data_IF_100234463935
#
_entry.id   IF_100234463935
#
_cell.length_a   1.000
_cell.length_b   1.000
_cell.length_c   1.000
_cell.angle_alpha   90.00
_cell.angle_beta   90.00
_cell.angle_gamma   90.00
#
_symmetry.space_group_name_H-M   'P 1'
#
loop_
_entity.id
_entity.type
_entity.pdbx_description
1 polymer ?
#
# COMPACT_ATOMS: atom_id res chain seq x y z
N UNK A 1 9.28 -13.59 2.67
CA UNK A 1 9.32 -13.46 4.01
C UNK A 1 7.95 -13.50 4.72
N UNK A 2 7.66 -14.02 5.55
CA UNK A 2 6.09 -13.58 6.05
C UNK A 2 6.05 -12.17 6.93
N UNK A 3 5.25 -11.09 6.34
CA UNK A 3 5.07 -10.09 7.45
C UNK A 3 4.49 -9.87 8.34
N UNK A 4 3.30 -10.71 9.00
CA UNK A 4 2.39 -11.25 9.11
C UNK A 4 2.00 -12.91 9.50
N UNK A 5 1.12 -13.39 10.73
CA UNK A 5 0.37 -14.65 9.92
C UNK A 5 -0.98 -14.35 8.81
N UNK A 6 -0.65 -13.26 7.81
CA UNK A 6 -1.60 -13.34 6.76
C UNK A 6 -1.06 -12.80 5.87
N UNK A 7 0.06 -12.00 5.89
CA UNK A 7 0.70 -11.40 4.72
C UNK A 7 2.00 -11.24 4.37
N UNK A 8 2.55 -11.44 3.10
CA UNK A 8 3.70 -12.06 2.96
C UNK A 8 4.32 -10.90 1.87
N UNK A 9 5.82 -11.14 1.65
CA UNK A 9 6.38 -9.95 1.28
C UNK A 9 7.24 -11.21 0.50
N UNK A 10 7.56 -10.85 -1.30
CA UNK A 10 8.21 -11.40 -2.55
C UNK A 10 9.05 -10.40 -2.74
N UNK A 11 10.18 -10.74 -3.44
CA UNK A 11 11.23 -9.86 -4.41
C UNK A 11 11.34 -10.93 -5.44
N UNK A 12 10.74 -10.39 -6.44
CA UNK A 12 10.74 -10.76 -7.98
C UNK A 12 11.88 -10.24 -8.76
N UNK A 13 12.68 -11.22 -9.66
CA UNK A 13 13.86 -10.32 -10.56
C UNK A 13 12.78 -10.33 -11.84
N UNK A 14 12.84 -8.88 -12.37
CA UNK A 14 12.08 -8.58 -13.12
C UNK A 14 12.95 -7.25 -13.67
N UNK A 15 13.77 -6.85 -14.02
CA UNK A 15 14.66 -5.44 -14.29
C UNK A 15 13.41 -4.64 -15.38
N UNK A 16 13.36 -5.26 -16.24
CA UNK A 16 12.08 -4.28 -17.09
C UNK A 16 11.17 -3.61 -16.75
N UNK A 17 10.69 -4.50 -15.72
CA UNK A 17 9.67 -4.29 -14.94
C UNK A 17 9.80 -2.90 -14.13
N UNK A 18 11.02 -3.28 -13.05
CA UNK A 18 11.45 -2.32 -12.13
C UNK A 18 12.04 -1.13 -12.54
N UNK A 19 13.00 -0.87 -13.94
CA UNK A 19 12.78 0.27 -14.51
C UNK A 19 11.96 1.00 -15.07
N UNK A 20 10.78 0.57 -14.93
CA UNK A 20 9.41 1.22 -15.98
C UNK A 20 8.09 1.83 -14.82
N UNK A 21 8.31 0.45 -13.59
CA UNK A 21 7.13 0.72 -12.71
C UNK A 21 6.72 2.06 -11.76
N UNK A 22 5.63 2.92 -11.92
CA UNK A 22 5.63 3.90 -11.07
C UNK A 22 4.87 3.44 -10.53
N UNK A 23 4.32 4.71 -9.28
CA UNK A 23 3.46 4.72 -7.85
C UNK A 23 1.85 4.22 -8.53
N UNK A 24 1.04 3.44 -7.56
CA UNK A 24 -0.11 3.07 -7.93
C UNK A 24 -0.36 2.07 -9.60
N UNK A 25 0.88 1.47 -10.27
CA UNK A 25 1.31 0.58 -10.93
C UNK A 25 1.04 -0.76 -10.70
N UNK A 26 0.34 -2.02 -11.17
CA UNK A 26 0.83 -3.34 -10.83
C UNK A 26 1.45 -4.08 -11.45
N UNK A 27 1.36 -5.59 -11.41
CA UNK A 27 1.66 -7.11 -12.28
C UNK A 27 0.85 -7.67 -12.11
N UNK A 28 0.85 -8.56 -13.00
CA UNK A 28 0.08 -10.06 -13.13
C UNK A 28 0.87 -11.15 -12.68
N UNK A 29 1.52 -11.82 -12.09
CA UNK A 29 1.71 -12.99 -11.92
C UNK A 29 1.11 -14.43 -12.05
N UNK A 30 1.77 -15.36 -12.43
CA UNK A 30 1.25 -16.66 -12.58
C UNK A 30 2.40 -17.64 -11.55
N UNK A 31 1.69 -18.53 -11.00
CA UNK A 31 3.09 -18.98 -10.51
C UNK A 31 3.34 -20.38 -11.60
N UNK A 32 2.35 -21.15 -12.53
CA UNK A 32 3.18 -22.42 -12.94
C UNK A 32 1.52 -22.15 -14.59
N UNK A 33 2.18 -23.27 -15.50
CA UNK A 33 1.07 -23.08 -16.73
C UNK A 33 -0.55 -22.91 -16.09
N UNK A 34 -0.79 -23.42 -15.31
CA UNK A 34 -2.13 -24.15 -14.71
C UNK A 34 -2.26 -23.17 -13.67
N UNK A 35 -1.77 -22.30 -13.15
CA UNK A 35 -2.38 -21.30 -12.45
C UNK A 35 -3.19 -19.94 -12.49
N UNK A 36 -3.74 -19.93 -11.88
CA UNK A 36 -4.39 -18.37 -11.93
C UNK A 36 -3.37 -17.14 -12.23
N UNK A 37 -4.13 -16.15 -12.54
CA UNK A 37 -3.54 -14.92 -12.77
C UNK A 37 -3.74 -14.15 -11.42
N UNK A 38 -2.47 -13.60 -10.55
CA UNK A 38 -2.60 -12.74 -9.63
C UNK A 38 -2.62 -11.10 -9.92
N UNK A 39 -3.35 -10.54 -9.74
CA UNK A 39 -3.05 -9.12 -9.94
C UNK A 39 -2.14 -8.83 -8.46
N UNK A 40 -1.06 -8.10 -8.47
CA UNK A 40 -0.40 -7.57 -7.49
C UNK A 40 -0.05 -5.93 -7.39
N UNK A 41 0.09 -4.94 -6.69
CA UNK A 41 0.80 -3.80 -6.62
C UNK A 41 2.01 -3.83 -6.60
N UNK A 42 2.18 -3.31 -7.11
CA UNK A 42 4.05 -3.07 -7.03
C UNK A 42 4.19 -2.26 -5.91
N UNK A 43 4.99 -2.42 -4.90
CA UNK A 43 5.02 -1.98 -3.83
C UNK A 43 6.41 -1.11 -3.66
N UNK A 44 7.39 -1.27 -4.09
CA UNK A 44 8.53 -0.73 -4.38
C UNK A 44 9.49 -1.64 -5.40
N UNK A 45 10.71 -0.48 -5.99
CA UNK A 45 11.55 -1.24 -6.74
C UNK A 45 12.99 -1.08 -6.77
N UNK A 46 14.18 -1.66 -6.72
CA UNK A 46 15.46 -1.89 -6.51
C UNK A 46 15.76 -2.20 -8.20
N UNK A 47 15.98 -0.82 -8.99
CA UNK A 47 16.58 -0.55 -10.60
C UNK A 47 17.87 -1.35 -10.50
N UNK A 48 18.41 -0.91 -9.53
CA UNK A 48 20.31 -1.72 -9.79
C UNK A 48 19.99 -3.31 -9.72
N UNK A 49 19.66 -3.86 -8.66
CA UNK A 49 19.17 -4.78 -8.53
C UNK A 49 18.44 -5.60 -9.58
N UNK A 50 17.18 -5.12 -9.88
CA UNK A 50 16.13 -5.74 -10.92
C UNK A 50 15.09 -6.14 -10.30
N UNK A 51 14.82 -5.82 -9.00
CA UNK A 51 14.15 -6.50 -8.18
C UNK A 51 12.53 -5.72 -8.29
N UNK A 52 11.62 -6.25 -8.51
CA UNK A 52 10.15 -6.04 -8.03
C UNK A 52 9.95 -6.37 -6.58
N UNK A 53 9.18 -5.62 -6.01
CA UNK A 53 9.10 -5.97 -4.42
C UNK A 53 6.95 -5.69 -4.43
N UNK A 54 6.66 -7.10 -3.82
CA UNK A 54 5.41 -7.44 -3.76
C UNK A 54 4.81 -7.78 -2.57
N UNK A 55 3.75 -7.58 -2.01
CA UNK A 55 3.45 -7.94 -0.71
C UNK A 55 1.63 -8.38 -1.21
N UNK A 56 1.08 -9.41 -0.70
CA UNK A 56 0.08 -9.67 -0.94
C UNK A 56 -0.42 -10.75 0.54
N UNK A 57 -2.16 -10.68 0.28
CA UNK A 57 -2.57 -11.24 2.01
C UNK A 57 -3.23 -13.19 1.04
N UNK A 58 -2.31 -13.53 2.27
CA UNK A 58 -2.97 -15.16 1.63
C UNK A 58 -4.54 -15.61 2.29
N UNK A 59 -4.93 -14.78 1.09
CA UNK A 59 -7.27 -15.54 1.19
C UNK A 59 -7.47 -16.23 0.32
N UNK A 60 -6.35 -17.23 0.00
CA UNK A 60 -7.26 -18.29 -1.35
C UNK A 60 -5.85 -19.58 -1.56
N UNK A 61 -6.38 -20.30 -2.60
CA UNK A 61 -5.45 -21.49 -2.91
C UNK A 61 -4.08 -20.70 -3.41
N UNK A 62 -4.44 -19.78 -4.31
CA UNK A 62 -3.02 -19.30 -5.41
C UNK A 62 -2.20 -18.55 -4.45
N UNK A 63 -2.89 -17.87 -3.72
CA UNK A 63 -1.61 -16.73 -2.64
C UNK A 63 -0.98 -17.53 -1.72
N UNK A 64 -1.69 -18.98 -0.92
CA UNK A 64 -1.35 -19.40 -0.25
C UNK A 64 0.31 -20.69 -0.89
N UNK A 65 -0.47 -21.20 -1.84
CA UNK A 65 0.48 -21.81 -2.80
C UNK A 65 1.76 -20.33 -3.23
N UNK A 66 1.48 -19.11 -3.41
CA UNK A 66 2.76 -18.25 -3.61
C UNK A 66 3.58 -17.75 -2.42
N UNK A 67 2.68 -18.20 -1.46
CA UNK A 67 3.83 -18.30 0.32
C UNK A 67 4.13 -19.23 0.39
N UNK A 68 4.03 -20.66 -0.25
CA UNK A 68 5.08 -21.57 0.21
C UNK A 68 6.48 -21.52 -0.85
N UNK A 69 6.51 -20.66 -1.82
CA UNK A 69 7.73 -20.33 -3.13
C UNK A 69 8.83 -19.90 -2.02
N UNK A 70 10.17 -20.31 -2.58
CA UNK A 70 11.39 -20.43 -1.69
C UNK A 70 12.27 -19.36 -2.58
N UNK A 71 13.25 -18.78 -2.28
CA UNK A 71 14.50 -17.69 -2.75
C UNK A 71 14.71 -18.99 -3.92
N UNK A 72 14.83 -18.08 -5.17
CA UNK A 72 15.40 -18.74 -6.69
C UNK A 72 14.47 -20.19 -7.10
N UNK A 73 12.90 -20.25 -7.46
CA UNK A 73 12.13 -21.09 -7.42
C UNK A 73 11.86 -19.53 -8.70
N UNK A 74 11.23 -19.95 -9.70
CA UNK A 74 10.67 -19.21 -10.55
C UNK A 74 9.13 -19.51 -10.92
N UNK A 75 8.26 -18.13 -11.25
CA UNK A 75 6.97 -17.64 -11.76
C UNK A 75 7.25 -18.15 -13.46
N UNK A 76 6.36 -18.42 -13.87
CA UNK A 76 5.45 -19.45 -15.11
C UNK A 76 5.38 -17.73 -15.55
N UNK A 77 5.11 -16.59 -15.61
CA UNK A 77 4.91 -15.06 -15.67
C UNK A 77 4.53 -14.21 -14.70
N UNK A 78 5.27 -13.64 -15.24
CA UNK A 78 5.35 -11.50 -15.09
C UNK A 78 4.88 -10.77 -15.85
N UNK A 79 3.97 -10.26 -15.63
CA UNK A 79 3.77 -8.97 -17.06
C UNK A 79 3.84 -7.68 -16.03
N UNK A 80 3.81 -6.81 -16.81
CA UNK A 80 3.92 -5.11 -16.32
C UNK A 80 5.22 -4.76 -16.70
N UNK A 81 4.89 -3.27 -16.20
CA UNK A 81 3.80 -2.26 -15.29
C UNK A 81 2.83 -2.46 -16.14
N UNK A 82 1.43 -2.43 -15.01
CA UNK A 82 -0.25 -2.73 -15.96
C UNK A 82 -0.30 -1.34 -14.98
N UNK A 83 -1.74 -1.11 -15.75
CA UNK A 83 -2.36 -0.05 -15.05
C UNK A 83 -2.02 1.44 -15.25
N UNK A 84 -3.06 2.84 -15.14
CA UNK A 84 -2.63 4.17 -15.02
C UNK A 84 -2.08 4.32 -13.75
N UNK A 85 -0.33 5.07 -14.15
CA UNK A 85 0.24 5.61 -12.93
C UNK A 85 -0.76 6.35 -12.38
N UNK A 86 -0.61 6.61 -10.39
CA UNK A 86 -1.06 7.61 -10.04
C UNK A 86 -0.45 9.11 -10.59
N UNK A 87 -0.95 10.25 -10.58
CA UNK A 87 -0.63 11.69 -10.88
C UNK A 87 -0.20 12.35 -10.05
N UNK A 88 1.52 12.06 -9.86
CA UNK A 88 2.37 12.29 -8.89
C UNK A 88 2.41 14.29 -9.19
N UNK A 89 2.18 14.68 -8.29
CA UNK A 89 2.43 16.07 -8.50
C UNK A 89 2.90 16.82 -7.10
N UNK A 90 3.58 18.25 -6.91
CA UNK A 90 2.90 18.89 -5.71
C UNK A 90 1.93 19.49 -5.53
N UNK A 91 1.12 18.77 -4.82
CA UNK A 91 -0.46 19.60 -4.70
C UNK A 91 -0.70 20.79 -3.19
N UNK A 92 0.51 20.92 -2.34
CA UNK A 92 0.73 21.19 -1.09
C UNK A 92 0.23 20.19 0.24
N UNK A 93 -0.32 20.85 0.96
CA UNK A 93 -1.23 19.44 1.87
C UNK A 93 -1.86 17.87 1.22
N UNK A 94 -1.19 16.88 1.63
CA UNK A 94 -2.00 15.73 1.41
C UNK A 94 -1.81 14.38 2.00
N UNK A 95 -3.35 14.08 1.74
CA UNK A 95 -3.71 13.17 3.58
C UNK A 95 -3.55 11.55 2.52
N UNK A 96 -3.16 11.13 3.03
CA UNK A 96 -3.15 9.10 2.38
C UNK A 96 -3.37 8.62 3.76
N UNK A 97 -4.57 7.61 3.29
CA UNK A 97 -5.24 6.85 4.23
C UNK A 97 -4.97 5.12 3.65
N UNK A 98 -4.76 4.67 4.54
CA UNK A 98 -4.39 3.14 4.63
C UNK A 98 -5.19 1.99 5.44
N UNK A 99 -5.70 0.82 4.93
CA UNK A 99 -6.25 -0.03 5.53
C UNK A 99 -5.94 -1.50 5.65
N UNK A 100 -5.16 -2.29 6.14
CA UNK A 100 -5.41 -3.67 5.87
C UNK A 100 -3.59 -3.78 4.84
N UNK A 101 -4.27 -5.15 4.03
CA UNK A 101 -3.41 -4.94 3.08
C UNK A 101 -3.12 -3.88 2.09
N UNK A 102 -4.37 -3.15 2.09
CA UNK A 102 -4.08 -1.55 1.19
C UNK A 102 -2.78 -0.63 1.30
N UNK A 103 -2.49 -0.72 2.24
CA UNK A 103 -1.21 0.36 3.01
C UNK A 103 0.35 -0.34 2.14
N UNK A 104 0.15 -1.50 1.82
CA UNK A 104 1.15 -2.00 0.64
C UNK A 104 1.07 -1.13 -0.45
N UNK A 105 -0.16 -1.07 -1.06
CA UNK A 105 -0.49 0.13 -2.18
C UNK A 105 -0.47 1.49 -2.08
N UNK A 106 -0.71 1.79 -0.87
CA UNK A 106 -0.82 3.05 -0.61
C UNK A 106 1.08 3.76 -0.69
N UNK A 107 1.16 2.70 0.01
CA UNK A 107 2.94 2.99 0.36
C UNK A 107 3.88 3.46 -1.38
N UNK A 108 3.86 3.37 -1.93
CA UNK A 108 4.56 3.97 -3.09
C UNK A 108 3.70 5.33 -3.16
N UNK A 109 2.49 5.52 -3.34
CA UNK A 109 2.26 7.05 -3.33
C UNK A 109 2.85 7.87 -2.29
N UNK A 110 2.65 7.52 -1.35
CA UNK A 110 2.98 7.98 0.12
C UNK A 110 4.64 8.46 -0.38
N UNK A 111 5.51 7.98 -1.08
CA UNK A 111 6.91 8.11 -1.37
C UNK A 111 6.76 8.91 -2.34
N UNK A 112 6.28 8.53 -3.60
CA UNK A 112 6.20 9.42 -4.43
C UNK A 112 5.98 10.80 -3.81
N UNK A 113 4.56 11.08 -3.69
CA UNK A 113 4.38 12.71 -3.30
C UNK A 113 5.14 12.97 -2.03
N UNK A 114 5.71 12.36 -1.35
CA UNK A 114 7.00 12.99 -0.62
C UNK A 114 7.71 13.41 -1.08
N UNK A 115 8.28 12.46 -2.24
CA UNK A 115 9.23 13.12 -2.97
C UNK A 115 9.42 14.10 -4.04
N UNK A 116 8.03 14.62 -4.48
CA UNK A 116 7.63 15.40 -4.87
C UNK A 116 7.41 16.94 -4.49
N UNK A 117 7.72 16.67 -2.36
CA UNK A 117 7.81 17.98 -2.41
C UNK A 117 6.66 18.02 -1.49
N UNK A 118 5.53 17.78 -1.44
CA UNK A 118 4.27 17.85 -0.47
C UNK A 118 4.67 17.25 0.83
N UNK A 119 3.62 18.46 1.72
CA UNK A 119 3.36 18.13 3.28
C UNK A 119 2.45 16.30 2.96
N UNK A 120 3.11 15.68 3.49
CA UNK A 120 2.39 14.41 3.72
C UNK A 120 2.10 13.88 4.82
N UNK A 121 0.84 13.74 5.18
CA UNK A 121 0.06 13.23 6.09
C UNK A 121 -0.43 11.91 6.13
N UNK A 122 -0.21 10.89 6.96
CA UNK A 122 -0.73 9.56 6.74
C UNK A 122 -1.03 9.12 8.05
N UNK A 123 -2.14 8.20 7.08
CA UNK A 123 -3.63 7.63 8.51
C UNK A 123 -3.31 6.23 8.47
N UNK A 124 -2.86 5.30 8.83
CA UNK A 124 -2.67 3.65 8.84
C UNK A 124 -4.17 3.49 9.86
N UNK A 125 -4.50 2.14 8.84
CA UNK A 125 -5.39 1.50 9.83
C UNK A 125 -5.60 -0.05 9.81
N UNK A 126 -5.65 -0.70 11.04
CA UNK A 126 -5.68 -2.40 10.95
C UNK A 126 -6.33 -2.73 12.21
N UNK A 127 -6.48 -3.89 12.07
CA UNK A 127 -7.29 -4.58 13.20
C UNK A 127 -6.15 -4.64 15.20
N UNK A 128 -5.36 -4.93 14.72
CA UNK A 128 -4.51 -5.26 15.63
C UNK A 128 -2.75 -4.42 15.36
N UNK A 129 -2.01 -4.26 16.06
CA UNK A 129 -0.65 -3.74 15.64
C UNK A 129 -0.12 -4.98 14.66
N UNK A 130 -0.24 -6.44 15.05
CA UNK A 130 0.16 -7.18 14.11
C UNK A 130 0.23 -6.80 12.89
N UNK A 131 -1.24 -6.40 12.59
CA UNK A 131 -1.13 -6.90 11.23
C UNK A 131 -1.34 -5.47 10.63
N UNK A 132 -0.88 -4.32 11.05
CA UNK A 132 0.21 -3.13 10.64
C UNK A 132 1.22 -3.02 10.16
N UNK A 133 1.29 -3.65 8.48
CA UNK A 133 2.40 -3.64 7.72
C UNK A 133 3.03 -2.27 7.43
N UNK A 134 4.30 -2.05 7.16
CA UNK A 134 4.58 -0.85 6.20
C UNK A 134 4.70 0.34 7.55
N UNK A 135 4.75 0.59 8.76
CA UNK A 135 3.98 1.94 9.34
C UNK A 135 5.53 2.51 9.67
N UNK A 136 6.63 2.19 9.48
CA UNK A 136 7.81 2.49 9.72
C UNK A 136 8.04 3.25 8.76
N UNK A 137 8.07 2.35 7.12
CA UNK A 137 8.19 2.39 5.96
C UNK A 137 7.46 3.94 5.79
N UNK A 138 6.25 3.72 5.56
CA UNK A 138 5.42 5.14 5.77
C UNK A 138 5.65 6.60 6.57
N UNK A 139 5.90 5.94 7.66
CA UNK A 139 6.64 7.22 8.63
C UNK A 139 7.64 8.19 8.07
N UNK A 140 8.42 7.26 7.36
CA UNK A 140 10.15 7.33 6.68
C UNK A 140 9.53 8.86 5.55
N UNK A 141 8.74 8.41 5.09
CA UNK A 141 7.70 9.49 4.08
C UNK A 141 6.57 10.35 4.15
N UNK A 142 6.39 10.39 5.48
CA UNK A 142 5.44 11.01 6.53
C UNK A 142 5.94 12.46 6.71
N UNK A 143 5.55 13.85 7.16
CA UNK A 143 5.33 14.71 7.60
C UNK A 143 4.72 14.44 9.14
N UNK A 144 3.41 13.76 8.89
CA UNK A 144 2.97 13.14 9.99
C UNK A 144 2.39 11.81 9.97
N UNK A 145 2.58 10.80 10.55
CA UNK A 145 1.79 9.37 10.79
C UNK A 145 0.75 9.31 11.92
N UNK A 146 -0.35 8.76 11.40
CA UNK A 146 -1.67 8.73 12.48
C UNK A 146 -1.60 6.70 12.63
N UNK A 147 -1.20 6.61 13.36
CA UNK A 147 -2.10 4.56 13.47
C UNK A 147 -3.53 4.47 14.58
N UNK A 148 -3.97 3.96 13.79
CA UNK A 148 -5.58 3.39 14.01
C UNK A 148 -5.62 2.21 14.35
N UNK A 149 -6.13 1.88 15.61
CA UNK A 149 -6.54 0.41 15.79
C UNK A 149 -8.03 -0.07 16.17
N UNK A 150 -8.09 -0.80 15.47
CA UNK A 150 -9.88 -1.14 16.74
C UNK A 150 -9.89 -1.68 17.81
N UNK A 151 -8.93 -2.40 18.01
CA UNK A 151 -8.62 -3.33 19.58
C UNK A 151 -7.54 -2.17 20.37
N UNK A 152 -7.09 -1.15 19.87
CA UNK A 152 -6.11 -0.33 20.76
C UNK A 152 -4.76 -0.77 21.00
N UNK A 153 -4.62 -1.98 20.41
CA UNK A 153 -3.54 -2.37 20.62
C UNK A 153 -1.76 -1.27 20.34
N UNK A 154 -1.86 -0.59 19.31
CA UNK A 154 -1.13 0.42 19.32
C UNK A 154 -1.55 1.94 18.70
N UNK A 155 -0.73 2.93 19.14
CA UNK A 155 -1.16 4.22 18.64
C UNK A 155 -2.79 4.60 18.76
N UNK A 156 -4.00 4.94 18.55
CA UNK A 156 -5.22 6.01 19.04
C UNK A 156 -5.98 4.57 18.51
N UNK A 157 -6.95 4.31 19.51
CA UNK A 157 -8.28 3.17 19.43
C UNK A 157 -9.43 3.81 18.73
N UNK A 158 -9.61 3.52 17.04
CA UNK A 158 -10.91 4.05 16.61
C UNK A 158 -10.57 3.42 15.05
N UNK A 159 -11.24 4.28 14.00
CA UNK A 159 -11.55 3.92 12.98
C UNK A 159 -10.63 5.75 12.38
N UNK A 160 -9.73 4.98 11.23
CA UNK A 160 -9.10 5.83 9.97
C UNK A 160 -10.14 7.24 9.93
N UNK A 161 -11.12 7.27 9.60
CA UNK A 161 -12.00 7.91 9.60
C UNK A 161 -12.16 8.99 10.72
N UNK A 162 -12.08 8.92 12.01
CA UNK A 162 -11.74 9.54 13.36
C UNK A 162 -10.30 10.76 13.11
N UNK A 163 -9.32 9.61 13.08
CA UNK A 163 -7.76 10.46 12.54
C UNK A 163 -8.09 11.62 11.31
N UNK A 164 -8.86 11.20 10.41
CA UNK A 164 -9.17 11.93 9.15
C UNK A 164 -9.80 13.35 9.57
N UNK A 165 -10.83 13.15 10.85
CA UNK A 165 -11.66 14.32 10.90
C UNK A 165 -10.97 15.08 11.72
N UNK A 166 -9.98 14.33 12.33
CA UNK A 166 -9.05 15.26 13.36
C UNK A 166 -7.98 16.01 12.50
N UNK A 167 -7.64 15.95 11.37
CA UNK A 167 -6.88 16.46 10.09
C UNK A 167 -7.51 17.21 9.73
N UNK A 168 -8.30 17.33 9.18
CA UNK A 168 -9.46 18.29 8.68
C UNK A 168 -9.76 19.37 9.40
N UNK A 169 -9.58 19.11 10.61
CA UNK A 169 -10.04 20.01 11.79
C UNK A 169 -8.60 21.04 12.09
N UNK A 170 -7.97 20.26 11.90
CA UNK A 170 -6.06 21.35 12.76
C UNK A 170 -5.40 21.88 10.97
N UNK A 171 -5.65 21.97 9.91
CA UNK A 171 -5.28 22.23 8.40
C UNK A 171 -5.93 21.86 7.35
N UNK A 172 -6.03 22.36 6.36
CA UNK A 172 -6.46 22.05 4.98
C UNK A 172 -6.18 21.37 4.46
N UNK A 173 -6.37 20.66 3.56
CA UNK A 173 -5.80 19.03 2.83
C UNK A 173 -6.18 19.83 1.41
N UNK A 174 -5.25 19.36 0.58
CA UNK A 174 -5.51 20.08 -0.97
C UNK A 174 -5.69 18.25 -1.62
N UNK A 175 -5.39 17.65 -1.48
CA UNK A 175 -5.67 16.22 -2.22
C UNK A 175 -5.40 14.87 -1.12
N UNK A 176 -6.31 14.27 -1.35
CA UNK A 176 -6.45 12.61 -0.49
C UNK A 176 -6.72 11.44 -1.51
N UNK A 177 -6.13 10.44 -0.74
CA UNK A 177 -6.09 8.94 -1.51
C UNK A 177 -6.12 8.28 0.17
N UNK A 178 -7.52 6.97 -0.39
CA UNK A 178 -7.94 6.30 0.40
C UNK A 178 -7.64 4.71 -0.18
N UNK A 179 -6.94 3.63 0.48
CA UNK A 179 -6.63 2.87 0.08
C UNK A 179 -6.99 1.44 1.00
N UNK A 180 -7.90 0.54 0.49
CA UNK A 180 -8.20 -0.58 1.51
C UNK A 180 -9.88 -1.51 1.46
N UNK A 181 -9.97 -1.97 2.64
CA UNK A 181 -11.19 -2.29 2.24
C UNK A 181 -12.31 -1.17 1.79
N UNK A 182 -13.28 -1.85 0.84
CA UNK A 182 -14.19 -0.85 0.37
C UNK A 182 -15.33 -0.22 0.99
N UNK A 183 -15.66 -0.76 2.43
CA UNK A 183 -15.92 -0.15 3.12
C UNK A 183 -15.96 0.94 3.99
N UNK A 184 -14.40 1.09 4.03
CA UNK A 184 -13.41 1.99 4.87
C UNK A 184 -13.31 3.36 3.63
N UNK A 185 -13.01 2.81 2.37
CA UNK A 185 -12.83 3.28 1.29
C UNK A 185 -13.90 4.58 1.13
N UNK A 186 -15.22 4.03 1.47
CA UNK A 186 -16.32 4.45 1.21
C UNK A 186 -16.64 5.62 2.14
N UNK A 187 -16.30 4.90 3.55
CA UNK A 187 -16.54 6.33 4.87
C UNK A 187 -15.25 7.27 5.02
N UNK A 188 -14.24 7.03 4.22
CA UNK A 188 -13.04 7.80 3.53
C UNK A 188 -13.99 8.70 2.62
N UNK A 189 -14.34 8.77 1.54
CA UNK A 189 -14.94 9.31 1.11
C UNK A 189 -16.00 10.80 1.58
N UNK A 190 -16.76 9.40 2.40
CA UNK A 190 -17.71 10.49 3.40
C UNK A 190 -17.49 11.34 3.92
N UNK A 191 -16.06 11.50 4.40
CA UNK A 191 -15.41 12.00 5.83
C UNK A 191 -14.88 13.37 4.80
N UNK A 192 -14.18 12.96 3.64
CA UNK A 192 -13.72 13.90 2.80
C UNK A 192 -14.64 14.96 2.79
N UNK A 193 -15.76 14.44 1.55
CA UNK A 193 -16.79 15.40 1.31
C UNK A 193 -17.49 16.27 2.43
N UNK A 194 -17.15 16.13 3.26
CA UNK A 194 -18.21 16.95 4.86
C UNK A 194 -17.42 17.76 5.01
N UNK A 195 -15.68 17.69 4.87
CA UNK A 195 -14.58 18.56 5.87
C UNK A 195 -14.47 19.80 4.59
N UNK A 196 -15.12 19.32 3.00
CA UNK A 196 -15.05 20.26 2.05
C UNK A 196 -14.23 20.02 0.70
#
# INVERSE_FOLDING_TARGET
>A
TELNPIEFEIYVEAPRIAQKAKAGQFVILRINEHGERIPLTVVDTDVEKGLVRLIFQVIGKSTAKLATLTAGESLADLVGPLGKATDIENYGSVLLVGGGVGIAALFPIVKALKEAGNHVITVLGAKNKDLMNLADECGQYSDELLLMHDDGSLGQKGLVTDAMKEVFAKETIDMAWAIGPSVMMKFCTLTAEAAG
#
